data_IF_659733940940
#
_entry.id   IF_659733940940
#
_cell.length_a   1.000
_cell.length_b   1.000
_cell.length_c   1.000
_cell.angle_alpha   90.00
_cell.angle_beta   90.00
_cell.angle_gamma   90.00
#
_symmetry.space_group_name_H-M   'P 1'
#
loop_
_entity.id
_entity.type
_entity.pdbx_description
1 polymer ?
#
# COMPACT_ATOMS: atom_id res chain seq x y z
N UNK A 1 -3.23 4.77 7.91
CA UNK A 1 -4.20 5.07 7.83
C UNK A 1 -5.08 5.51 6.48
N UNK A 2 -5.89 6.02 5.24
CA UNK A 2 -5.79 6.55 4.60
C UNK A 2 -5.54 8.13 4.73
N UNK A 3 -5.72 9.21 3.44
CA UNK A 3 -5.36 10.18 4.13
C UNK A 3 -4.97 11.03 2.65
N UNK A 4 -4.81 11.04 1.60
CA UNK A 4 -4.47 11.25 0.73
C UNK A 4 -3.13 12.04 0.72
N UNK A 5 -2.61 12.98 0.39
CA UNK A 5 -1.63 13.60 0.27
C UNK A 5 -1.13 13.80 2.00
N UNK A 6 -2.18 13.92 3.01
CA UNK A 6 -1.81 13.86 4.62
C UNK A 6 -1.21 12.89 4.75
N UNK A 7 -1.04 11.39 4.19
CA UNK A 7 -0.28 10.26 4.35
C UNK A 7 1.30 10.76 4.98
N UNK A 8 1.83 12.09 4.06
CA UNK A 8 3.06 11.97 4.60
C UNK A 8 3.68 12.36 5.66
N UNK A 9 2.29 12.84 6.69
CA UNK A 9 2.82 13.01 8.26
C UNK A 9 2.72 11.39 8.69
N UNK A 10 2.34 10.30 8.55
CA UNK A 10 2.55 8.83 8.58
C UNK A 10 4.32 8.44 8.68
N UNK A 11 4.24 8.96 7.42
CA UNK A 11 6.29 9.02 6.93
C UNK A 11 7.57 10.01 7.64
N UNK A 12 6.63 11.10 7.87
CA UNK A 12 7.27 12.18 9.31
C UNK A 12 7.61 11.18 10.78
N UNK A 13 6.17 10.40 11.51
CA UNK A 13 6.72 9.75 12.30
C UNK A 13 7.07 8.82 11.66
N UNK A 14 6.88 7.94 11.28
CA UNK A 14 7.92 6.44 10.50
C UNK A 14 8.99 6.71 10.52
N UNK A 15 9.73 7.98 10.23
CA UNK A 15 10.87 8.31 9.94
C UNK A 15 11.77 8.27 11.38
N UNK A 16 11.28 9.34 12.19
CA UNK A 16 11.41 9.64 13.74
C UNK A 16 11.62 8.12 14.43
N UNK A 17 10.87 7.26 14.04
CA UNK A 17 10.43 6.27 15.35
C UNK A 17 11.75 5.03 14.61
N UNK A 18 11.80 5.28 13.06
CA UNK A 18 13.31 4.20 12.47
C UNK A 18 14.44 4.89 12.97
N UNK A 19 14.62 5.85 12.55
CA UNK A 19 15.86 6.93 13.37
C UNK A 19 16.44 6.50 14.15
N UNK A 20 15.19 6.12 15.30
CA UNK A 20 15.79 5.77 16.64
C UNK A 20 16.05 4.45 16.84
N UNK A 21 15.16 3.28 15.98
CA UNK A 21 16.15 2.17 16.11
C UNK A 21 16.95 1.80 15.51
N UNK A 22 17.67 2.85 14.53
CA UNK A 22 18.72 2.76 14.05
C UNK A 22 19.78 2.92 15.01
N UNK A 23 19.42 4.19 15.28
CA UNK A 23 20.63 4.07 16.71
C UNK A 23 20.69 3.29 17.54
N UNK A 24 19.53 2.54 18.21
CA UNK A 24 20.21 1.12 18.93
C UNK A 24 20.63 0.24 18.20
N UNK A 25 20.15 0.20 16.98
CA UNK A 25 20.91 -0.79 17.04
C UNK A 25 22.02 -1.28 16.22
N UNK A 26 22.58 0.27 15.64
CA UNK A 26 24.00 0.52 15.31
C UNK A 26 24.04 0.43 13.57
N UNK A 27 22.77 0.57 12.96
CA UNK A 27 23.12 -0.11 11.46
C UNK A 27 22.00 0.84 10.84
N UNK A 28 21.66 0.73 9.81
CA UNK A 28 20.33 1.26 9.12
C UNK A 28 19.60 -0.11 9.02
N UNK A 29 17.63 -0.09 9.28
CA UNK A 29 16.81 -0.93 9.30
C UNK A 29 15.77 0.03 8.78
N UNK A 30 15.39 -0.79 7.70
CA UNK A 30 14.60 -0.89 6.68
C UNK A 30 12.93 -0.61 7.34
N UNK A 31 12.01 -0.60 7.13
CA UNK A 31 10.66 -1.08 7.95
C UNK A 31 10.29 -2.46 7.62
N UNK A 32 10.19 -3.37 6.61
CA UNK A 32 10.51 -4.43 6.03
C UNK A 32 11.10 -5.36 6.88
N UNK A 33 12.40 -4.91 7.48
CA UNK A 33 13.37 -6.17 8.42
C UNK A 33 12.55 -5.67 10.02
N UNK A 34 12.03 -5.09 10.09
CA UNK A 34 11.58 -4.23 11.58
C UNK A 34 10.09 -4.71 11.47
N UNK A 35 9.72 -4.91 10.85
CA UNK A 35 7.45 -4.99 10.90
C UNK A 35 7.53 -6.05 10.37
N UNK A 36 6.96 -7.38 10.83
CA UNK A 36 6.14 -8.47 10.22
C UNK A 36 5.22 -8.65 9.49
N UNK A 37 4.48 -7.75 9.71
CA UNK A 37 3.23 -7.08 8.65
C UNK A 37 2.79 -5.50 8.73
N UNK A 38 2.50 -5.34 7.52
CA UNK A 38 2.55 -3.73 6.77
C UNK A 38 1.03 -3.84 6.28
N UNK A 39 0.17 -3.16 6.97
CA UNK A 39 -1.08 -2.60 6.25
C UNK A 39 -1.50 -1.30 6.12
N UNK A 40 -1.79 -1.05 4.99
CA UNK A 40 -2.65 -0.02 4.35
C UNK A 40 -3.61 0.38 3.39
N UNK A 41 -4.53 1.51 3.32
CA UNK A 41 -5.39 1.48 3.24
C UNK A 41 -5.74 3.24 2.28
N UNK A 42 -6.27 3.18 0.98
CA UNK A 42 -5.94 4.96 0.26
C UNK A 42 -4.38 4.88 -0.57
N UNK A 43 -3.93 6.05 -0.12
CA UNK A 43 -2.70 6.62 -0.21
C UNK A 43 -1.87 6.06 0.43
N UNK A 44 -2.17 5.50 1.85
CA UNK A 44 -1.04 4.47 2.49
C UNK A 44 -0.84 3.08 2.44
N UNK A 45 -2.09 2.69 1.16
CA UNK A 45 -1.77 1.77 0.34
C UNK A 45 -0.69 1.66 -0.18
N UNK A 46 -0.14 2.80 -0.92
CA UNK A 46 1.12 2.61 -1.75
C UNK A 46 2.30 3.02 -0.66
N UNK A 47 2.05 3.84 0.23
CA UNK A 47 3.29 3.73 1.22
C UNK A 47 3.76 2.36 1.52
N UNK A 48 2.60 1.70 1.82
CA UNK A 48 2.95 0.05 2.41
C UNK A 48 3.41 -0.74 1.30
N UNK A 49 3.45 -0.54 0.04
CA UNK A 49 4.15 -1.06 -1.14
C UNK A 49 4.88 -0.36 -1.22
N UNK A 50 5.51 1.07 -1.14
CA UNK A 50 7.02 1.18 -1.01
C UNK A 50 8.05 1.01 0.23
N UNK A 51 7.24 0.76 1.13
CA UNK A 51 8.33 0.20 2.45
C UNK A 51 8.36 -1.42 2.42
N UNK A 52 7.56 -1.87 2.14
CA UNK A 52 6.80 -3.30 2.45
C UNK A 52 7.43 -4.70 1.44
N UNK A 53 7.04 -3.81 0.19
CA UNK A 53 7.09 -4.58 -0.75
C UNK A 53 8.42 -4.22 -1.64
N UNK A 54 8.79 -3.33 -2.44
CA UNK A 54 9.89 -2.39 -2.82
C UNK A 54 10.84 -3.16 -1.64
N UNK A 55 10.99 -2.79 -0.68
CA UNK A 55 12.22 -2.29 0.62
C UNK A 55 12.76 -1.35 0.49
N UNK A 56 11.95 -0.30 0.44
CA UNK A 56 12.51 1.04 0.30
C UNK A 56 12.75 1.72 2.35
N UNK A 57 13.97 2.43 2.13
CA UNK A 57 14.02 3.36 4.04
C UNK A 57 12.54 4.46 3.65
N UNK A 58 12.71 4.93 4.78
CA UNK A 58 11.44 6.10 5.30
C UNK A 58 11.79 6.99 4.41
N UNK A 59 13.18 7.50 3.98
CA UNK A 59 13.46 8.27 3.24
C UNK A 59 13.13 8.41 1.71
N UNK A 60 13.52 6.93 1.30
CA UNK A 60 13.35 6.91 0.16
C UNK A 60 11.73 6.56 -0.33
N UNK A 61 11.08 6.28 -0.02
CA UNK A 61 9.56 6.30 0.60
C UNK A 61 9.31 7.23 0.22
N UNK A 62 9.21 8.42 0.90
CA UNK A 62 8.66 9.60 1.55
C UNK A 62 9.24 10.64 0.34
N UNK A 63 10.52 10.32 -0.44
CA UNK A 63 10.56 11.43 -1.85
C UNK A 63 10.32 10.37 -2.39
N UNK A 64 9.84 9.24 -3.29
CA UNK A 64 9.13 8.55 -3.63
C UNK A 64 7.55 9.23 -3.46
N UNK A 65 7.23 8.88 -2.60
CA UNK A 65 5.61 9.22 -2.13
C UNK A 65 5.10 10.77 -2.51
N UNK A 66 5.81 11.79 -2.17
CA UNK A 66 5.88 13.23 -2.40
C UNK A 66 6.16 13.33 -3.72
N UNK A 67 6.98 12.61 -4.62
CA UNK A 67 7.12 12.82 -6.24
C UNK A 67 6.12 12.58 -6.85
N UNK A 68 5.15 10.98 -6.10
CA UNK A 68 4.14 10.55 -6.80
C UNK A 68 2.90 11.75 -6.65
N UNK A 69 2.68 12.36 -5.29
CA UNK A 69 1.58 13.03 -4.89
C UNK A 69 1.94 14.47 -5.93
N UNK A 70 3.03 15.22 -5.92
CA UNK A 70 2.97 16.11 -7.42
C UNK A 70 2.68 16.12 -8.90
N UNK A 71 3.06 14.65 -8.91
CA UNK A 71 2.35 14.71 -10.26
C UNK A 71 0.55 14.46 -10.07
N UNK A 72 0.26 13.70 -9.33
CA UNK A 72 -1.26 13.36 -9.13
C UNK A 72 -2.16 14.68 -8.14
N UNK A 73 -1.13 15.63 -8.05
CA UNK A 73 -2.50 16.37 -7.56
C UNK A 73 -2.15 17.84 -7.67
N UNK A 74 -1.70 17.94 -9.13
CA UNK A 74 -1.06 19.04 -10.12
C UNK A 74 -2.38 20.73 -10.02
N UNK A 75 -2.08 21.59 -10.15
CA UNK A 75 -2.75 22.33 -9.77
C UNK A 75 -4.02 23.28 -11.09
N UNK A 76 -3.32 21.91 -12.52
CA UNK A 76 -4.60 22.75 -13.37
C UNK A 76 -5.73 21.31 -13.24
N UNK A 77 -6.99 21.64 -13.60
CA UNK A 77 -7.86 21.01 -13.71
C UNK A 77 -7.69 19.54 -14.44
N UNK A 78 -8.36 18.63 -13.63
CA UNK A 78 -7.71 16.93 -13.80
C UNK A 78 -9.07 15.98 -13.18
N UNK A 79 -9.39 15.64 -14.23
CA UNK A 79 -10.45 14.56 -14.33
C UNK A 79 -10.17 13.46 -13.96
N UNK A 80 -11.22 12.54 -13.46
CA UNK A 80 -10.85 11.03 -12.77
C UNK A 80 -10.01 10.41 -13.43
N UNK A 81 -9.86 10.31 -14.77
CA UNK A 81 -9.20 9.44 -15.56
C UNK A 81 -7.97 9.70 -15.49
N UNK A 82 -7.62 11.66 -16.15
CA UNK A 82 -6.58 11.82 -16.23
C UNK A 82 -5.42 11.35 -14.90
N UNK A 83 -5.95 12.13 -13.79
CA UNK A 83 -5.28 11.34 -12.77
C UNK A 83 -4.97 10.19 -12.13
N UNK A 84 -5.57 9.44 -12.80
CA UNK A 84 -5.42 7.89 -12.62
C UNK A 84 -4.13 7.95 -13.48
N UNK A 85 -4.23 8.09 -14.85
CA UNK A 85 -3.08 7.80 -15.89
C UNK A 85 -1.82 9.05 -15.26
N UNK A 86 -2.36 9.74 -14.51
CA UNK A 86 -0.84 10.34 -13.64
C UNK A 86 -0.23 9.78 -13.05
N UNK A 87 -0.98 8.80 -12.17
CA UNK A 87 -0.88 8.58 -11.07
C UNK A 87 0.09 6.63 -11.41
N UNK A 88 -0.52 5.98 -12.64
CA UNK A 88 0.19 4.80 -13.31
C UNK A 88 1.39 5.38 -13.81
N UNK A 89 1.90 6.39 -14.49
CA UNK A 89 3.00 6.98 -15.11
C UNK A 89 3.71 7.50 -13.77
N UNK A 90 3.56 8.04 -13.14
CA UNK A 90 4.27 8.14 -11.46
C UNK A 90 4.74 6.87 -10.87
N UNK A 91 3.86 6.02 -11.02
CA UNK A 91 4.31 4.34 -9.89
C UNK A 91 5.04 3.85 -10.87
N UNK A 92 5.11 3.88 -12.38
CA UNK A 92 6.42 3.41 -13.35
C UNK A 92 7.64 3.67 -13.38
N UNK A 93 7.84 5.59 -13.04
CA UNK A 93 8.95 5.77 -13.06
C UNK A 93 9.58 5.60 -11.68
N UNK A 94 8.70 5.21 -10.54
CA UNK A 94 9.58 4.76 -9.63
C UNK A 94 10.03 3.58 -9.65
N UNK A 95 9.20 2.65 -10.09
CA UNK A 95 9.68 0.72 -10.89
C UNK A 95 11.37 1.08 -11.41
N UNK A 96 11.10 1.71 -12.41
CA UNK A 96 12.10 1.92 -13.36
C UNK A 96 13.41 2.77 -12.29
N UNK A 97 13.56 3.67 -11.62
CA UNK A 97 14.31 3.81 -10.34
C UNK A 97 15.07 2.70 -9.70
N UNK A 98 14.33 1.36 -9.63
CA UNK A 98 14.51 0.58 -8.86
C UNK A 98 14.95 -0.61 -9.98
N UNK A 99 14.94 -1.03 -11.08
CA UNK A 99 14.81 -1.97 -11.82
C UNK A 99 13.64 -3.06 -11.87
N UNK A 100 12.60 -2.42 -11.48
CA UNK A 100 11.37 -3.50 -11.13
C UNK A 100 10.33 -3.48 -12.81
N UNK A 101 10.47 -4.40 -13.30
CA UNK A 101 9.08 -4.47 -14.32
C UNK A 101 8.15 -4.33 -14.27
N UNK A 102 7.70 -3.56 -14.83
CA UNK A 102 6.03 -2.81 -14.74
C UNK A 102 4.91 -4.19 -14.58
N UNK A 103 5.15 -5.25 -15.20
CA UNK A 103 4.66 -6.82 -14.95
C UNK A 103 4.73 -7.16 -13.57
N UNK A 104 5.86 -6.53 -12.65
CA UNK A 104 5.95 -7.53 -11.39
C UNK A 104 4.47 -7.70 -10.97
N UNK A 105 4.58 -9.02 -10.00
CA UNK A 105 3.31 -8.99 -9.56
C UNK A 105 3.93 -8.85 -7.90
N UNK A 106 2.35 -8.56 -7.24
CA UNK A 106 1.95 -7.90 -5.80
C UNK A 106 3.20 -9.28 -4.77
N UNK A 107 2.66 -10.05 -5.01
CA UNK A 107 3.36 -11.81 -4.82
C UNK A 107 3.69 -12.53 -5.66
N UNK A 108 5.06 -12.77 -5.67
CA UNK A 108 5.55 -13.88 -5.63
C UNK A 108 6.98 -13.59 -6.95
N UNK A 109 7.27 -12.29 -7.43
CA UNK A 109 8.11 -11.51 -8.60
C UNK A 109 8.80 -11.34 -7.97
N UNK A 110 8.84 -10.81 -6.32
CA UNK A 110 10.13 -9.95 -6.41
C UNK A 110 10.11 -10.13 -4.49
N UNK A 111 11.66 -10.48 -4.19
CA UNK A 111 11.69 -10.57 -3.29
C UNK A 111 12.98 -9.53 -2.25
N UNK A 112 12.09 -8.51 -1.85
CA UNK A 112 12.77 -7.24 -1.34
C UNK A 112 12.14 -6.51 -0.16
N UNK A 113 11.05 -7.69 0.51
CA UNK A 113 10.25 -7.90 1.51
C UNK A 113 10.97 -7.93 2.67
N UNK A 114 11.99 -8.84 2.53
CA UNK A 114 12.62 -9.48 3.73
C UNK A 114 11.87 -10.09 5.22
N UNK A 115 10.98 -11.01 4.26
CA UNK A 115 10.02 -11.57 4.71
C UNK A 115 8.58 -11.08 5.69
N UNK A 116 8.73 -9.68 5.20
CA UNK A 116 7.54 -8.45 5.61
C UNK A 116 5.92 -9.09 4.96
N UNK A 117 5.22 -9.68 5.52
CA UNK A 117 3.61 -9.44 5.10
C UNK A 117 2.99 -8.34 4.73
N UNK A 118 2.86 -7.63 3.38
CA UNK A 118 1.93 -6.75 2.90
C UNK A 118 0.67 -7.13 2.99
N UNK A 119 -0.54 -6.46 3.50
CA UNK A 119 -1.81 -6.10 3.33
C UNK A 119 -2.63 -4.74 2.87
N UNK A 120 -3.19 -4.84 1.79
CA UNK A 120 -3.59 -3.65 0.96
C UNK A 120 -5.08 -3.77 1.27
N UNK A 121 -5.78 -2.61 1.94
CA UNK A 121 -7.67 -2.65 1.79
C UNK A 121 -7.91 -1.85 0.24
N UNK A 122 -8.55 -2.86 -0.35
CA UNK A 122 -9.82 -2.52 -1.81
C UNK A 122 -11.43 -2.86 -1.38
N UNK A 123 -12.42 -2.37 -2.11
CA UNK A 123 -13.76 -2.77 -1.98
C UNK A 123 -13.88 -2.87 -3.60
N UNK A 124 -15.20 -3.98 -3.60
CA UNK A 124 -15.70 -3.92 -4.67
C UNK A 124 -16.68 -2.87 -4.61
N UNK A 125 -16.66 -2.58 -6.25
CA UNK A 125 -17.66 -1.31 -6.14
C UNK A 125 -19.08 -1.53 -5.63
N UNK A 126 -20.06 -3.31 -5.77
CA UNK A 126 -21.30 -3.81 -5.82
C UNK A 126 -21.32 -4.22 -4.41
N UNK A 127 -20.30 -4.68 -3.67
CA UNK A 127 -20.77 -5.82 -3.01
C UNK A 127 -19.72 -4.96 -1.41
N UNK A 128 -20.76 -4.55 -0.17
CA UNK A 128 -20.14 -3.99 0.85
C UNK A 128 -18.87 -4.93 1.53
N UNK A 129 -17.59 -4.55 1.99
CA UNK A 129 -16.83 -5.04 2.36
C UNK A 129 -15.45 -4.42 2.06
N UNK A 130 -14.35 -5.32 3.09
CA UNK A 130 -13.40 -4.69 2.99
C UNK A 130 -12.47 -6.46 2.43
N UNK A 131 -12.09 -6.33 1.35
CA UNK A 131 -10.61 -7.59 0.99
C UNK A 131 -9.56 -6.84 0.53
N UNK A 132 -8.33 -7.69 0.76
CA UNK A 132 -6.90 -7.55 0.74
C UNK A 132 -6.09 -7.48 -0.60
N UNK A 133 -5.64 -7.02 -1.32
CA UNK A 133 -4.49 -7.37 -2.04
C UNK A 133 -3.65 -7.95 -0.91
N UNK A 134 -2.12 -8.83 -1.22
CA UNK A 134 -1.32 -9.49 -0.41
C UNK A 134 -0.30 -10.03 -1.46
N UNK A 135 1.15 -9.86 -0.35
CA UNK A 135 1.72 -10.15 -1.26
C UNK A 135 2.30 -11.74 -0.87
N UNK A 136 1.90 -12.33 -0.05
CA UNK A 136 1.91 -13.60 0.54
C UNK A 136 0.31 -14.64 0.40
N UNK A 137 0.45 -15.60 0.41
CA UNK A 137 -0.41 -16.88 0.19
C UNK A 137 -1.53 -16.38 1.57
N UNK A 138 -3.16 -16.61 1.61
CA UNK A 138 -3.33 -16.57 2.45
C UNK A 138 -4.92 -17.88 2.42
N UNK A 139 -5.67 -18.32 3.06
CA UNK A 139 -6.82 -19.17 2.76
C UNK A 139 -7.60 -18.45 2.14
N UNK A 140 -8.03 -16.83 2.39
CA UNK A 140 -8.87 -16.20 1.68
C UNK A 140 -8.51 -16.10 -0.29
N UNK A 141 -9.14 -16.44 -0.57
CA UNK A 141 -8.64 -16.29 -2.33
C UNK A 141 -8.67 -14.61 -2.08
N UNK A 142 -7.81 -14.25 -2.91
CA UNK A 142 -7.36 -13.09 -3.52
C UNK A 142 -6.92 -13.00 -4.66
N UNK A 143 -7.46 -11.65 -6.11
CA UNK A 143 -6.81 -11.19 -6.90
C UNK A 143 -5.55 -11.19 -6.68
N UNK A 144 -4.38 -11.54 -7.44
CA UNK A 144 -2.53 -10.96 -7.09
C UNK A 144 -2.57 -10.24 -8.50
N UNK A 145 -2.36 -9.09 -8.54
CA UNK A 145 -2.39 -7.47 -9.00
C UNK A 145 -0.82 -7.74 -9.24
N UNK A 146 -0.40 -6.82 -10.43
CA UNK A 146 0.53 -6.37 -10.46
C UNK A 146 0.87 -4.60 -9.52
N UNK A 147 2.07 -4.49 -8.98
CA UNK A 147 2.41 -3.28 -8.51
C UNK A 147 1.21 -2.23 -8.78
N UNK A 148 1.27 -1.84 -10.21
CA UNK A 148 0.98 -0.94 -10.70
C UNK A 148 -0.84 -0.94 -10.77
N UNK A 149 -1.21 -1.91 -10.97
CA UNK A 149 -2.53 -2.06 -10.45
C UNK A 149 -3.20 -2.21 -8.96
N UNK A 150 -2.53 -2.65 -8.27
CA UNK A 150 -2.61 -2.10 -6.64
C UNK A 150 -2.14 -1.44 -6.19
N UNK A 151 -1.61 -0.30 -6.77
CA UNK A 151 -1.17 1.24 -6.38
C UNK A 151 -2.90 1.47 -7.28
N UNK A 152 -3.05 1.30 -8.20
CA UNK A 152 -4.45 2.21 -8.69
C UNK A 152 -5.00 2.07 -7.74
N UNK A 153 -5.90 0.58 -7.86
CA UNK A 153 -6.86 0.17 -6.83
C UNK A 153 -6.83 1.02 -5.26
N UNK A 154 -5.50 0.70 -4.89
CA UNK A 154 -5.58 1.77 -3.40
C UNK A 154 -6.34 2.96 -3.56
N UNK A 155 -5.96 3.49 -4.32
CA UNK A 155 -6.10 5.98 -4.73
C UNK A 155 -7.58 5.88 -5.35
N UNK A 156 -7.79 4.36 -5.75
CA UNK A 156 -9.38 4.35 -7.21
C UNK A 156 -10.64 4.88 -5.97
N UNK A 157 -10.50 6.38 -5.69
CA UNK A 157 -11.96 6.83 -4.30
C UNK A 157 -12.68 7.21 -5.10
N UNK A 158 -14.23 7.09 -5.21
CA UNK A 158 -14.91 7.77 -6.13
C UNK A 158 -15.05 8.94 -6.16
N UNK A 159 -14.86 10.08 -7.24
CA UNK A 159 -14.96 11.38 -7.51
C UNK A 159 -13.63 11.38 -7.69
N UNK A 160 -12.58 11.07 -7.24
CA UNK A 160 -11.17 11.17 -7.62
C UNK A 160 -10.58 11.16 -8.02
N UNK A 161 -10.51 9.56 -8.11
CA UNK A 161 -9.93 8.46 -8.93
C UNK A 161 -10.79 7.82 -9.50
N UNK A 162 -10.60 7.22 -11.11
CA UNK A 162 -10.91 6.17 -11.42
C UNK A 162 -10.91 4.91 -11.00
N UNK A 163 -12.19 4.25 -11.46
CA UNK A 163 -12.11 2.79 -10.12
C UNK A 163 -11.91 1.59 -11.38
N UNK A 164 -10.94 0.83 -10.73
CA UNK A 164 -10.23 -0.66 -11.56
C UNK A 164 -11.35 -1.71 -11.92
N UNK A 165 -11.24 -2.05 -13.08
CA UNK A 165 -11.89 -3.80 -13.17
C UNK A 165 -10.46 -4.73 -13.17
N UNK A 166 -10.53 -5.47 -12.10
CA UNK A 166 -10.05 -7.14 -12.15
C UNK A 166 -11.15 -8.35 -12.69
N UNK A 167 -10.16 -9.07 -13.26
CA UNK A 167 -10.66 -10.54 -13.60
C UNK A 167 -10.84 -10.27 -15.27
N UNK A 168 -11.29 -11.98 -15.81
CA UNK A 168 -11.33 -12.24 -17.26
C UNK A 168 -12.87 -11.88 -17.63
N UNK A 169 -13.36 -10.87 -18.84
CA UNK A 169 -14.25 -11.20 -19.49
C UNK A 169 -15.02 -12.98 -19.07
N UNK A 170 -16.51 -12.54 -19.25
CA UNK A 170 -17.58 -11.67 -18.82
C UNK A 170 -17.18 -11.47 -17.31
N UNK A 171 -16.85 -11.96 -16.35
CA UNK A 171 -16.95 -11.83 -15.06
C UNK A 171 -15.83 -10.90 -14.51
N UNK A 172 -15.76 -9.57 -14.96
CA UNK A 172 -15.10 -8.26 -14.16
C UNK A 172 -16.04 -8.36 -13.02
N UNK A 173 -15.18 -7.61 -12.04
CA UNK A 173 -15.85 -6.90 -10.83
C UNK A 173 -15.06 -5.51 -10.78
N UNK A 174 -15.64 -4.23 -10.57
CA UNK A 174 -15.24 -3.16 -10.65
C UNK A 174 -15.09 -3.20 -9.19
N UNK A 175 -13.72 -2.31 -8.89
CA UNK A 175 -13.26 -2.35 -7.17
C UNK A 175 -12.93 -0.93 -7.68
N UNK A 176 -12.86 -0.35 -5.75
CA UNK A 176 -12.57 0.80 -5.35
C UNK A 176 -11.47 0.94 -4.50
N UNK A 177 -11.49 2.14 -4.38
CA UNK A 177 -10.45 2.34 -2.88
C UNK A 177 -11.26 1.81 -1.62
N UNK A 178 -10.79 1.31 -0.61
CA UNK A 178 -11.82 0.82 0.58
C UNK A 178 -11.72 1.88 1.48
N UNK A 179 -10.82 2.97 1.28
CA UNK A 179 -10.50 4.19 2.20
C UNK A 179 -11.99 5.40 3.02
N UNK A 180 -13.10 5.17 2.32
CA UNK A 180 -14.49 5.53 2.60
C UNK A 180 -15.20 4.93 3.58
N UNK A 181 -14.89 3.28 4.05
CA UNK A 181 -15.30 2.19 4.43
C UNK A 181 -14.59 2.31 5.94
N UNK A 182 -13.55 2.03 5.37
CA UNK A 182 -12.23 1.35 6.27
C UNK A 182 -10.89 2.23 6.47
N UNK A 183 -10.66 3.36 6.65
CA UNK A 183 -10.11 4.32 6.51
C UNK A 183 -9.02 4.41 7.51
N UNK A 184 -8.97 3.10 8.57
CA UNK A 184 -8.59 2.95 9.76
C UNK A 184 -8.22 1.55 9.29
N UNK A 185 -6.95 0.47 8.72
CA UNK A 185 -7.17 -0.58 8.93
C UNK A 185 -6.50 -1.39 10.09
N UNK A 186 -6.95 -1.24 11.07
CA UNK A 186 -5.98 -1.56 12.56
C UNK A 186 -6.78 -2.47 12.50
N UNK A 187 -8.02 -3.32 12.42
CA UNK A 187 -8.59 -3.94 12.85
C UNK A 187 -8.73 -5.05 11.64
N UNK A 188 -8.32 -5.09 10.11
CA UNK A 188 -7.81 -5.39 9.40
C UNK A 188 -6.64 -6.36 9.55
N UNK A 189 -5.75 -5.40 9.80
CA UNK A 189 -4.25 -5.39 10.05
C UNK A 189 -4.17 -6.79 11.47
N UNK A 190 -5.11 -6.41 12.33
CA UNK A 190 -5.55 -7.70 13.11
C UNK A 190 -5.84 -8.66 12.71
N UNK A 191 -6.85 -9.33 11.89
CA UNK A 191 -7.21 -9.97 11.41
C UNK A 191 -6.30 -10.74 10.41
N UNK A 192 -5.60 -10.29 9.92
CA UNK A 192 -4.60 -10.72 8.55
C UNK A 192 -3.41 -11.38 10.01
N UNK A 193 -2.92 -10.58 10.59
CA UNK A 193 -1.98 -11.11 11.66
C UNK A 193 -2.44 -12.43 12.27
N UNK A 194 -3.64 -12.58 12.80
CA UNK A 194 -4.19 -14.02 13.56
C UNK A 194 -4.18 -14.67 12.50
N UNK A 195 -4.34 -14.58 11.29
CA UNK A 195 -4.79 -15.68 10.38
C UNK A 195 -3.75 -16.29 9.62
N UNK A 196 -2.40 -15.38 9.23
CA UNK A 196 -1.13 -15.59 9.37
C UNK A 196 -0.22 -16.68 10.40
N UNK A 197 -0.14 -15.78 11.53
CA UNK A 197 0.77 -16.51 12.57
C UNK A 197 -0.17 -16.90 13.35
N UNK A 198 -1.05 -17.20 13.41
CA UNK A 198 -2.28 -18.21 14.38
C UNK A 198 -2.74 -17.31 15.77
N UNK A 199 -3.29 -17.77 16.22
CA UNK A 199 -4.52 -16.83 17.46
C UNK A 199 -4.04 -16.79 18.41
N UNK A 200 -2.95 -18.17 18.92
CA UNK A 200 -2.44 -18.08 19.75
C UNK A 200 -0.56 -17.46 19.87
N UNK A 201 -0.57 -16.51 18.87
CA UNK A 201 0.79 -15.79 19.00
C UNK A 201 0.46 -14.47 19.42
N UNK A 202 1.22 -13.88 20.64
CA UNK A 202 1.34 -12.67 20.66
C UNK A 202 1.93 -11.57 20.19
N UNK A 203 1.05 -10.87 19.79
CA UNK A 203 1.75 -9.94 19.35
C UNK A 203 2.54 -8.63 20.56
N UNK A 204 3.76 -8.54 19.70
CA UNK A 204 4.77 -7.73 20.71
C UNK A 204 4.50 -6.03 20.70
N UNK A 205 4.31 -5.47 19.13
CA UNK A 205 3.73 -4.44 19.07
C UNK A 205 2.90 -3.99 18.20
N UNK A 206 1.62 -3.34 17.96
CA UNK A 206 0.71 -2.71 17.06
C UNK A 206 1.03 -1.13 16.96
N UNK A 207 1.41 -1.18 15.89
CA UNK A 207 1.89 0.75 15.31
C UNK A 207 0.47 1.34 14.68
N UNK A 208 -0.31 2.08 14.97
CA UNK A 208 -1.27 2.42 14.13
C UNK A 208 -0.78 3.81 13.59
N UNK A 209 -1.02 4.25 12.53
CA UNK A 209 -0.37 5.73 11.86
C UNK A 209 -1.57 6.60 11.36
N UNK A 210 -2.23 7.74 11.98
CA UNK A 210 -3.09 8.17 11.70
C UNK A 210 -2.47 9.67 10.20
N UNK A 211 -3.74 9.97 9.71
CA UNK A 211 -2.79 11.14 8.99
C UNK A 211 -3.71 12.40 9.06
N UNK A 212 -4.16 12.36 10.57
CA UNK A 212 -4.47 14.15 11.20
C UNK A 212 -6.24 13.46 10.84
#
# INVERSE_FOLDING_TARGET
>A
DGGDTRCFSQLLILEELMYRLEYDHGRPIRPCEFFHSITGVGAAGVITILLGVLGMTTSEATEAFIGICGKVFTADACDDRLRSERLVLATKDVLDKLDVPHTTRLAGDIDRSAGCHVSICYSSASISGCRMFRNYKSKRSSYNPTIIEAVRASWATPGLFSSVFIGAAPQQEEIISAVNGFNNPTLQAVQEARELYGANRAVSTLLSLGSG
#
